data_IF_061080569122
#
_entry.id   IF_061080569122
#
_cell.length_a   1.000
_cell.length_b   1.000
_cell.length_c   1.000
_cell.angle_alpha   90.00
_cell.angle_beta   90.00
_cell.angle_gamma   90.00
#
_symmetry.space_group_name_H-M   'P 1'
#
loop_
_entity.id
_entity.type
_entity.pdbx_description
1 polymer ?
#
# COMPACT_ATOMS: atom_id res chain seq x y z
N UNK A 1 -8.17 -1.64 8.78
CA UNK A 1 -8.82 -2.52 7.78
C UNK A 1 -9.97 -1.40 7.31
N UNK A 2 -10.31 -1.43 5.75
CA UNK A 2 -11.69 -1.45 5.32
C UNK A 2 -12.54 -1.98 5.05
N UNK A 3 -13.98 -1.54 5.30
CA UNK A 3 -14.65 -2.00 5.88
C UNK A 3 -15.69 -3.53 4.60
N UNK A 4 -14.81 -2.74 3.17
CA UNK A 4 -15.06 -3.47 1.92
C UNK A 4 -14.28 -4.66 2.03
N UNK A 5 -13.10 -4.60 2.85
CA UNK A 5 -11.62 -5.92 2.83
C UNK A 5 -12.53 -6.36 3.61
N UNK A 6 -12.75 -6.28 4.99
CA UNK A 6 -13.23 -6.84 5.93
C UNK A 6 -14.71 -7.76 5.58
N UNK A 7 -15.70 -7.33 4.89
CA UNK A 7 -16.71 -7.56 4.86
C UNK A 7 -16.50 -8.88 3.16
N UNK A 8 -15.30 -8.85 2.50
CA UNK A 8 -14.63 -9.81 1.23
C UNK A 8 -13.85 -10.92 2.23
N UNK A 9 -13.40 -10.62 3.21
CA UNK A 9 -12.79 -12.08 3.81
C UNK A 9 -14.05 -12.55 4.92
N UNK A 10 -14.85 -12.10 5.59
CA UNK A 10 -15.73 -12.89 6.24
C UNK A 10 -16.42 -13.75 5.25
N UNK A 11 -16.99 -13.13 4.17
CA UNK A 11 -17.43 -13.80 2.98
C UNK A 11 -16.36 -15.37 2.54
N UNK A 12 -15.18 -14.81 2.48
CA UNK A 12 -14.61 -15.82 1.91
C UNK A 12 -14.06 -17.13 3.24
N UNK A 13 -14.22 -16.54 4.47
CA UNK A 13 -13.57 -17.58 5.50
C UNK A 13 -15.26 -18.47 5.78
N UNK A 14 -16.54 -17.76 5.26
CA UNK A 14 -17.91 -18.36 4.65
C UNK A 14 -17.86 -19.87 3.90
N UNK A 15 -16.77 -19.59 2.89
CA UNK A 15 -16.21 -20.57 2.00
C UNK A 15 -15.55 -21.42 1.69
N UNK A 16 -14.40 -21.25 2.50
CA UNK A 16 -13.62 -21.75 2.35
C UNK A 16 -13.10 -22.44 3.86
N UNK A 17 -12.96 -23.70 4.17
CA UNK A 17 -12.26 -24.64 4.85
C UNK A 17 -11.24 -24.14 5.48
N UNK A 18 -10.45 -23.92 4.79
CA UNK A 18 -8.43 -23.38 4.98
C UNK A 18 -8.52 -22.64 5.84
N UNK A 19 -7.66 -22.64 6.81
CA UNK A 19 -7.20 -21.22 7.84
C UNK A 19 -6.37 -20.55 7.06
N UNK A 20 -6.19 -20.60 5.63
CA UNK A 20 -5.56 -19.35 5.24
C UNK A 20 -5.84 -18.93 4.53
N UNK A 21 -5.90 -17.54 4.03
CA UNK A 21 -6.69 -16.28 3.43
C UNK A 21 -6.52 -16.58 2.27
N UNK A 22 -5.68 -17.08 1.34
CA UNK A 22 -5.02 -17.41 0.06
C UNK A 22 -4.80 -18.71 -0.05
N UNK A 23 -5.60 -19.64 -0.29
CA UNK A 23 -5.15 -20.95 -0.48
C UNK A 23 -5.41 -21.70 -1.98
N UNK A 24 -5.12 -22.67 -2.32
CA UNK A 24 -4.96 -23.56 -3.21
C UNK A 24 -6.75 -24.33 -2.56
N UNK A 25 -7.29 -24.80 -3.85
CA UNK A 25 -8.56 -25.84 -3.32
C UNK A 25 -7.84 -27.12 -2.65
N UNK A 26 -6.79 -27.27 -2.60
CA UNK A 26 -6.24 -28.44 -1.69
C UNK A 26 -5.99 -27.53 0.04
N UNK A 27 -6.82 -26.70 0.28
CA UNK A 27 -6.25 -26.15 1.30
C UNK A 27 -5.25 -25.35 2.06
N UNK A 28 -3.86 -25.99 1.28
CA UNK A 28 -2.92 -25.29 1.21
C UNK A 28 -2.69 -24.36 0.93
N UNK A 29 -1.75 -23.62 1.94
CA UNK A 29 -1.18 -22.13 1.33
C UNK A 29 -1.25 -22.05 -0.17
N UNK A 30 -1.12 -20.81 -0.75
CA UNK A 30 -1.43 -20.18 -2.05
C UNK A 30 0.51 -20.69 -2.57
N UNK A 31 1.28 -21.43 -2.94
CA UNK A 31 2.22 -21.43 -3.94
C UNK A 31 2.33 -20.20 -4.72
N UNK A 32 3.96 -19.75 -4.68
CA UNK A 32 4.22 -18.43 -5.62
C UNK A 32 4.19 -18.47 -7.17
N UNK A 33 4.08 -19.99 -8.04
CA UNK A 33 3.78 -20.30 -9.19
C UNK A 33 2.26 -20.20 -9.02
N UNK A 34 1.71 -20.69 -8.34
CA UNK A 34 -0.28 -20.60 -8.15
C UNK A 34 0.10 -19.05 -8.23
N UNK A 35 0.38 -18.23 -7.39
CA UNK A 35 0.19 -16.80 -7.61
C UNK A 35 0.59 -15.47 -8.81
N UNK A 36 1.87 -16.27 -9.45
CA UNK A 36 2.21 -16.20 -10.35
C UNK A 36 1.05 -16.36 -11.54
N UNK A 37 0.36 -17.42 -11.92
CA UNK A 37 -0.34 -17.53 -12.90
C UNK A 37 -1.76 -17.11 -12.55
N UNK A 38 -2.33 -16.64 -11.24
CA UNK A 38 -3.34 -16.22 -10.73
C UNK A 38 -2.82 -14.25 -11.08
N UNK A 39 -1.46 -14.26 -11.14
CA UNK A 39 -1.44 -12.66 -11.58
C UNK A 39 -1.73 -12.94 -12.97
N UNK A 40 -1.14 -13.32 -13.96
CA UNK A 40 -1.46 -13.54 -15.60
C UNK A 40 -2.45 -13.36 -15.80
N UNK A 41 -3.44 -13.46 -14.95
CA UNK A 41 -5.03 -13.37 -15.23
C UNK A 41 -5.33 -11.94 -15.23
N UNK A 42 -5.04 -11.04 -14.58
CA UNK A 42 -5.25 -9.90 -14.14
C UNK A 42 -4.65 -9.25 -14.77
N UNK A 43 -3.32 -9.32 -15.18
CA UNK A 43 -2.34 -8.93 -16.34
C UNK A 43 -3.43 -8.59 -17.60
N UNK A 44 -3.97 -9.62 -17.94
CA UNK A 44 -4.64 -10.01 -19.19
C UNK A 44 -6.26 -9.43 -19.17
N UNK A 45 -6.84 -8.89 -18.06
CA UNK A 45 -8.25 -8.36 -17.78
C UNK A 45 -7.44 -7.09 -17.74
N UNK A 46 -6.64 -6.57 -18.18
CA UNK A 46 -6.07 -5.09 -17.58
C UNK A 46 -4.84 -4.82 -18.53
N UNK A 47 -4.73 -5.28 -19.82
CA UNK A 47 -3.51 -4.69 -20.85
C UNK A 47 -2.87 -3.66 -20.67
N UNK A 48 -3.75 -2.65 -20.62
CA UNK A 48 -2.85 -1.04 -20.82
C UNK A 48 -2.50 -1.06 -19.82
N UNK A 49 -2.64 -1.48 -18.27
CA UNK A 49 -2.23 -0.86 -17.63
C UNK A 49 -1.07 -2.12 -16.93
N UNK A 50 -0.04 -1.55 -16.60
CA UNK A 50 1.18 -2.16 -16.16
C UNK A 50 1.15 -2.37 -14.26
N UNK A 51 0.26 -3.41 -14.34
CA UNK A 51 0.15 -3.28 -12.65
C UNK A 51 1.05 -4.99 -11.96
N UNK A 52 1.49 -4.60 -11.12
CA UNK A 52 2.11 -5.18 -10.68
C UNK A 52 1.77 -5.53 -8.68
N UNK A 53 1.81 -6.40 -8.41
CA UNK A 53 1.71 -6.30 -6.74
C UNK A 53 2.41 -5.47 -6.01
N UNK A 54 3.76 -5.50 -6.47
CA UNK A 54 4.21 -4.69 -5.76
C UNK A 54 4.28 -2.82 -6.26
N UNK A 55 3.43 -2.34 -7.25
CA UNK A 55 3.10 -1.44 -7.54
C UNK A 55 1.82 -0.88 -7.11
N UNK A 56 0.93 -2.09 -6.80
CA UNK A 56 -0.02 -1.92 -5.50
C UNK A 56 0.21 -1.62 -4.27
N UNK A 57 0.96 -2.55 -3.55
CA UNK A 57 1.75 -2.21 -2.38
C UNK A 57 2.29 -0.60 -2.13
N UNK A 58 3.02 -0.29 -3.06
CA UNK A 58 3.53 0.97 -3.33
C UNK A 58 2.43 1.93 -3.41
N UNK A 59 1.03 2.14 -4.14
CA UNK A 59 0.15 2.57 -4.12
C UNK A 59 -0.49 3.04 -2.41
N UNK A 60 -0.73 1.69 -1.85
CA UNK A 60 -1.03 1.55 -0.47
C UNK A 60 -0.56 2.23 0.18
N UNK A 61 1.16 2.11 0.37
CA UNK A 61 2.15 2.54 1.42
C UNK A 61 1.43 4.53 0.93
N UNK A 62 1.43 5.07 -0.16
CA UNK A 62 1.92 6.46 -0.82
C UNK A 62 0.26 6.81 -0.03
N UNK A 63 -1.01 6.25 -0.27
CA UNK A 63 -2.02 6.47 0.56
C UNK A 63 -2.05 6.78 1.70
N UNK A 64 -1.19 5.84 2.53
CA UNK A 64 -1.05 6.01 3.77
C UNK A 64 -0.67 7.19 4.74
N UNK A 65 0.65 7.27 3.63
CA UNK A 65 1.45 8.90 4.03
C UNK A 65 0.63 10.14 3.27
N UNK A 66 -0.49 10.04 2.35
CA UNK A 66 -1.37 10.73 2.29
C UNK A 66 -2.47 10.76 3.15
N UNK A 67 -3.08 9.90 3.69
CA UNK A 67 -3.91 10.47 5.20
C UNK A 67 -3.19 10.53 6.27
N UNK A 68 -1.91 10.45 6.57
CA UNK A 68 -1.21 11.49 7.49
C UNK A 68 -0.38 10.40 8.43
N UNK A 69 -0.33 9.25 8.30
CA UNK A 69 0.12 8.40 9.06
C UNK A 69 1.08 8.35 9.38
N UNK A 70 2.04 8.44 10.62
CA UNK A 70 3.79 7.81 10.97
C UNK A 70 4.18 6.95 9.93
N UNK A 71 5.83 7.10 9.62
CA UNK A 71 6.48 6.08 9.33
C UNK A 71 6.21 4.93 10.08
N UNK A 72 6.34 4.77 11.24
CA UNK A 72 6.52 3.66 12.19
C UNK A 72 4.84 3.02 11.68
N UNK A 73 3.56 3.50 11.23
CA UNK A 73 2.59 3.10 11.49
C UNK A 73 2.30 2.25 10.33
N UNK A 74 2.92 2.93 8.96
CA UNK A 74 2.49 2.39 8.18
C UNK A 74 4.01 1.47 8.11
N UNK A 75 5.07 1.33 8.58
CA UNK A 75 5.83 -0.05 7.81
C UNK A 75 4.80 -1.11 8.99
N UNK A 76 4.43 -0.89 10.04
CA UNK A 76 3.41 -1.93 10.49
C UNK A 76 2.50 -2.74 9.70
N UNK A 77 1.23 -1.65 9.17
CA UNK A 77 0.68 -1.71 8.42
C UNK A 77 0.92 -2.31 6.86
N UNK A 78 1.87 -1.77 6.32
CA UNK A 78 3.03 -2.46 5.53
C UNK A 78 3.41 -3.84 5.14
N UNK A 79 3.88 -3.99 6.77
CA UNK A 79 4.41 -5.57 7.11
C UNK A 79 5.72 -5.50 5.98
N UNK A 80 6.63 -4.08 6.67
CA UNK A 80 8.13 -4.23 6.54
C UNK A 80 8.53 -4.79 7.37
N UNK A 81 9.76 -5.40 7.32
CA UNK A 81 10.84 -6.25 8.04
C UNK A 81 12.12 -4.82 8.54
N UNK A 82 12.39 -3.74 8.05
CA UNK A 82 12.81 -2.98 7.44
C UNK A 82 12.34 -1.49 7.97
N UNK A 83 12.89 -0.20 8.51
CA UNK A 83 11.86 1.34 8.05
C UNK A 83 12.52 1.71 6.82
N UNK A 84 14.00 1.64 5.94
CA UNK A 84 14.65 1.48 5.37
C UNK A 84 13.37 1.20 3.73
N UNK A 85 12.73 0.34 4.15
CA UNK A 85 11.93 -0.15 2.39
C UNK A 85 10.81 1.12 2.79
N UNK A 86 10.68 1.46 4.16
CA UNK A 86 9.15 2.20 4.34
C UNK A 86 9.29 3.77 3.88
N UNK A 87 10.95 4.21 4.55
CA UNK A 87 11.67 5.22 3.93
C UNK A 87 11.69 5.78 2.53
N UNK A 88 12.20 5.03 1.83
CA UNK A 88 12.40 4.83 0.48
C UNK A 88 11.31 5.09 -0.52
N UNK A 89 9.97 4.72 -0.26
CA UNK A 89 9.06 5.24 -0.37
C UNK A 89 8.38 6.70 -0.12
N UNK A 90 8.73 7.29 1.00
CA UNK A 90 8.45 8.31 1.83
C UNK A 90 9.47 9.30 1.04
N UNK A 91 10.50 9.22 0.42
CA UNK A 91 11.45 10.30 -0.21
C UNK A 91 10.78 10.53 -1.59
N UNK A 92 10.45 9.60 -2.18
CA UNK A 92 9.62 9.76 -3.41
C UNK A 92 8.40 10.61 -3.44
N UNK A 93 7.66 10.09 -2.39
CA UNK A 93 6.27 11.06 -1.99
C UNK A 93 6.57 12.38 -1.48
N UNK A 94 7.38 12.59 -0.84
CA UNK A 94 7.81 13.51 0.19
C UNK A 94 8.61 14.77 -0.76
N UNK A 95 9.59 14.27 -1.65
CA UNK A 95 9.89 15.14 -2.72
C UNK A 95 9.00 15.90 -3.64
N UNK A 96 7.68 15.01 -4.11
CA UNK A 96 6.58 16.11 -4.91
C UNK A 96 5.55 17.15 -3.91
N UNK A 97 6.02 16.59 -2.80
CA UNK A 97 5.09 17.37 -2.11
C UNK A 97 5.73 18.63 -0.84
N UNK A 98 7.19 18.50 -0.95
CA UNK A 98 7.79 19.46 0.17
C UNK A 98 8.08 20.82 -0.83
N UNK A 99 8.48 20.96 -2.03
CA UNK A 99 8.13 21.64 -2.76
C UNK A 99 7.39 23.04 -2.74
N UNK A 100 5.81 22.65 -2.77
CA UNK A 100 4.93 23.81 -2.75
C UNK A 100 4.64 23.82 -1.32
N UNK A 101 4.93 23.04 -0.28
CA UNK A 101 4.46 22.91 1.32
C UNK A 101 5.37 24.01 1.58
N UNK A 102 6.60 23.83 1.56
CA UNK A 102 7.48 23.93 2.33
C UNK A 102 8.30 25.84 1.91
N UNK A 103 7.98 26.28 0.77
CA UNK A 103 8.01 27.22 0.16
C UNK A 103 7.00 28.07 1.05
N UNK A 104 5.04 27.67 0.99
CA UNK A 104 4.73 28.07 1.53
C UNK A 104 4.66 28.72 3.06
N UNK A 105 5.37 27.18 4.18
CA UNK A 105 5.72 27.18 5.37
C UNK A 105 7.03 28.25 5.71
N UNK A 106 7.98 28.24 4.73
CA UNK A 106 8.99 29.43 5.41
C UNK A 106 8.24 30.72 4.95
N UNK A 107 7.17 31.20 3.87
CA UNK A 107 6.66 32.40 3.57
C UNK A 107 5.82 32.67 4.88
N UNK A 108 5.02 31.71 5.56
CA UNK A 108 4.32 31.92 6.77
C UNK A 108 5.17 32.18 7.56
N UNK A 109 6.33 31.49 8.22
CA UNK A 109 7.10 31.79 9.23
C UNK A 109 7.81 33.15 9.14
N UNK A 110 8.28 33.34 7.98
CA UNK A 110 8.57 34.96 8.45
C UNK A 110 8.02 36.10 7.10
N UNK A 111 6.93 35.75 7.15
CA UNK A 111 6.11 37.14 7.15
C UNK A 111 5.11 37.41 8.03
N UNK A 112 5.53 36.70 9.54
CA UNK A 112 4.46 37.19 10.45
C UNK A 112 5.45 38.51 11.15
N UNK A 113 6.43 38.83 10.55
CA UNK A 113 7.55 39.65 11.23
C UNK A 113 7.66 40.99 10.48
N UNK A 114 6.34 41.43 9.44
CA UNK A 114 6.28 42.75 9.65
C UNK A 114 5.25 43.48 9.54
N UNK A 115 5.46 43.83 11.03
CA UNK A 115 4.61 44.69 11.85
C UNK A 115 5.07 45.88 12.60
#
# INVERSE_FOLDING_TARGET
MSDEVEAWLLKQRGRSSSKFVLSLKSKKVMTLSAFRSMWKLVERELPETHITAHILRHTYITRLFEAGLDVKEIQYLAGHSTMDMTLSVYTHYDRKNREQQTAEKVRRAFCKEAV
#
